data_IF_003048253227
#
_entry.id   IF_003048253227
#
_cell.length_a   1.000
_cell.length_b   1.000
_cell.length_c   1.000
_cell.angle_alpha   90.00
_cell.angle_beta   90.00
_cell.angle_gamma   90.00
#
_symmetry.space_group_name_H-M   'P 1'
#
loop_
_entity.id
_entity.type
_entity.pdbx_description
1 polymer ?
#
# COMPACT_ATOMS: atom_id res chain seq x y z
N UNK A 1 34.01 1.50 -4.24
CA UNK A 1 32.65 1.53 -3.41
C UNK A 1 32.17 2.76 -3.78
N UNK A 2 31.52 3.17 -4.59
CA UNK A 2 30.86 4.48 -4.46
C UNK A 2 29.83 4.40 -3.03
N UNK A 3 29.82 5.18 -2.43
CA UNK A 3 29.03 5.46 -1.18
C UNK A 3 27.75 6.03 -1.90
N UNK A 4 26.79 5.61 -1.23
CA UNK A 4 25.04 6.30 -1.37
C UNK A 4 25.12 7.38 -0.90
N UNK A 5 24.58 8.45 -2.08
CA UNK A 5 24.97 10.02 -1.97
C UNK A 5 23.51 9.93 -0.06
N UNK A 6 23.51 11.10 0.10
CA UNK A 6 22.82 11.33 1.26
C UNK A 6 21.64 11.62 0.64
N UNK A 7 21.01 12.14 -0.59
CA UNK A 7 19.87 12.27 -1.59
C UNK A 7 19.10 10.74 -1.56
N UNK A 8 20.02 9.75 -2.34
CA UNK A 8 19.27 8.70 -2.20
C UNK A 8 19.18 7.66 -1.14
N UNK A 9 19.97 8.34 0.07
CA UNK A 9 19.66 7.30 1.43
C UNK A 9 17.83 7.92 2.17
N UNK A 10 18.02 9.08 1.43
CA UNK A 10 16.44 9.48 2.35
C UNK A 10 15.70 8.94 0.96
N UNK A 11 15.84 9.24 -0.22
CA UNK A 11 15.02 9.01 -0.89
C UNK A 11 14.43 7.32 -0.68
N UNK A 12 15.36 6.19 -0.69
CA UNK A 12 14.90 5.31 -0.23
C UNK A 12 14.46 4.79 1.26
N UNK A 13 14.66 5.68 2.44
CA UNK A 13 13.96 5.70 3.66
C UNK A 13 13.00 6.27 3.38
N UNK A 14 12.38 7.12 2.51
CA UNK A 14 11.05 7.27 1.88
C UNK A 14 10.11 6.26 1.53
N UNK A 15 10.61 5.44 0.53
CA UNK A 15 10.32 4.51 -0.35
C UNK A 15 10.01 3.81 0.73
N UNK A 16 10.51 2.97 1.50
CA UNK A 16 10.25 2.25 2.68
C UNK A 16 9.60 2.32 3.66
N UNK A 17 9.47 3.52 4.53
CA UNK A 17 8.95 4.11 5.18
C UNK A 17 6.92 4.34 5.24
N UNK A 18 6.87 4.79 3.73
CA UNK A 18 5.77 4.57 2.97
C UNK A 18 4.95 4.16 3.37
N UNK A 19 5.02 2.68 2.95
CA UNK A 19 3.98 1.59 3.24
C UNK A 19 3.88 1.05 5.05
N UNK A 20 4.90 1.58 5.74
CA UNK A 20 4.85 0.83 6.80
C UNK A 20 4.00 2.32 7.90
N UNK A 21 3.66 3.31 7.05
CA UNK A 21 3.26 4.68 8.22
C UNK A 21 1.72 4.30 7.36
N UNK A 22 1.68 4.00 6.10
CA UNK A 22 0.15 3.08 5.63
C UNK A 22 -0.52 2.17 6.63
N UNK A 23 0.20 1.03 6.50
CA UNK A 23 -0.13 0.04 7.76
C UNK A 23 0.02 0.64 9.39
N UNK A 24 0.53 1.41 9.22
CA UNK A 24 0.58 1.96 10.88
C UNK A 24 -0.60 3.18 11.27
N UNK A 25 -0.89 3.80 10.14
CA UNK A 25 -2.20 4.87 10.52
C UNK A 25 -3.55 4.43 9.96
N UNK A 26 -3.64 3.10 9.12
CA UNK A 26 -5.14 2.81 8.69
C UNK A 26 -5.47 2.40 10.35
N UNK A 27 -6.68 2.93 10.71
CA UNK A 27 -7.54 2.34 11.85
C UNK A 27 -8.99 2.48 11.67
N UNK A 28 -9.39 2.45 10.20
CA UNK A 28 -10.47 2.50 9.52
C UNK A 28 -11.39 1.43 10.19
N UNK A 29 -12.57 1.30 10.74
CA UNK A 29 -13.73 0.51 10.91
C UNK A 29 -14.12 0.07 9.46
N UNK A 30 -13.94 0.83 8.84
CA UNK A 30 -14.74 0.71 7.04
C UNK A 30 -14.15 -1.02 6.58
N UNK A 31 -15.26 -1.72 6.38
CA UNK A 31 -14.66 -3.00 5.44
C UNK A 31 -14.51 -2.51 3.64
N UNK A 32 -13.62 -3.45 3.31
CA UNK A 32 -13.43 -3.00 1.95
C UNK A 32 -13.56 -4.22 1.03
N UNK A 33 -14.83 -4.49 0.47
CA UNK A 33 -15.27 -5.48 -0.52
C UNK A 33 -14.15 -5.67 -1.73
N UNK A 34 -13.88 -7.05 -1.97
CA UNK A 34 -12.92 -7.65 -2.76
C UNK A 34 -13.01 -6.46 -4.40
N UNK A 35 -14.01 -6.14 -4.75
CA UNK A 35 -13.73 -5.31 -6.18
C UNK A 35 -13.26 -4.35 -6.11
N UNK A 36 -13.67 -3.75 -4.83
CA UNK A 36 -12.50 -2.01 -4.56
C UNK A 36 -11.41 -2.09 -4.20
N UNK A 37 -11.16 -3.29 -3.19
CA UNK A 37 -9.77 -3.39 -3.25
C UNK A 37 -8.81 -3.93 -4.54
N UNK A 38 -9.48 -4.37 -5.78
CA UNK A 38 -8.65 -4.96 -6.88
C UNK A 38 -8.78 -3.54 -7.80
N UNK A 39 -10.01 -2.69 -7.44
CA UNK A 39 -9.79 -1.41 -8.62
C UNK A 39 -8.25 -0.83 -7.96
N UNK A 40 -8.21 -1.01 -6.41
CA UNK A 40 -6.99 0.13 -5.88
C UNK A 40 -5.73 -0.76 -7.02
N UNK A 41 -5.95 -2.17 -6.40
CA UNK A 41 -4.42 -2.48 -7.05
C UNK A 41 -4.51 -2.31 -8.58
N UNK A 42 -5.46 -2.40 -9.47
CA UNK A 42 -5.71 -1.59 -10.87
C UNK A 42 -5.01 -0.34 -11.07
N UNK A 43 -5.27 0.43 -10.30
CA UNK A 43 -4.58 1.65 -10.14
C UNK A 43 -3.20 1.91 -9.74
N UNK A 44 -3.14 1.05 -8.76
CA UNK A 44 -1.53 1.29 -8.21
C UNK A 44 -0.60 0.84 -9.69
N UNK A 45 -0.84 -0.51 -10.34
CA UNK A 45 -0.27 -1.31 -11.62
C UNK A 45 -0.31 -0.03 -12.63
N UNK A 46 -1.16 0.55 -12.88
CA UNK A 46 -1.21 1.33 -14.16
C UNK A 46 -0.52 2.76 -13.58
N UNK A 47 -0.37 2.90 -12.61
CA UNK A 47 0.10 4.38 -12.51
C UNK A 47 1.37 4.16 -12.29
N UNK A 48 2.20 2.85 -12.36
CA UNK A 48 3.36 2.86 -11.62
C UNK A 48 4.16 1.91 -13.43
N UNK A 49 2.82 1.58 -14.26
CA UNK A 49 3.03 1.52 -15.94
C UNK A 49 3.74 3.06 -16.22
N UNK A 50 2.59 3.89 -16.11
CA UNK A 50 2.07 5.05 -16.24
C UNK A 50 3.83 5.97 -16.09
N UNK A 51 4.34 6.01 -15.01
CA UNK A 51 5.35 6.42 -14.55
C UNK A 51 6.73 5.76 -15.02
N UNK A 52 6.87 4.97 -15.27
CA UNK A 52 7.78 4.07 -16.22
C UNK A 52 7.90 4.03 -17.44
N UNK A 53 6.90 4.55 -17.94
CA UNK A 53 7.13 4.97 -19.02
C UNK A 53 6.93 6.64 -19.60
N UNK A 54 6.81 7.10 -18.36
CA UNK A 54 7.06 8.89 -18.31
C UNK A 54 8.54 9.04 -18.15
N UNK A 55 9.21 8.28 -17.28
CA UNK A 55 10.59 8.51 -16.89
C UNK A 55 11.56 7.97 -18.14
N UNK A 56 11.03 6.90 -18.90
CA UNK A 56 12.18 6.49 -20.21
C UNK A 56 12.00 7.50 -20.92
N UNK A 57 10.95 8.51 -21.15
CA UNK A 57 10.47 9.75 -22.34
C UNK A 57 11.51 10.77 -21.99
N UNK A 58 12.41 10.69 -20.44
CA UNK A 58 13.26 11.54 -19.98
C UNK A 58 12.47 13.23 -19.94
N UNK A 59 10.94 13.16 -18.82
CA UNK A 59 10.82 14.16 -18.71
C UNK A 59 10.97 14.75 -17.22
N UNK A 60 11.37 16.19 -17.54
CA UNK A 60 12.11 17.22 -16.36
C UNK A 60 12.25 16.47 -14.99
N UNK A 61 13.22 17.19 -14.57
CA UNK A 61 13.85 16.70 -13.09
C UNK A 61 11.97 16.87 -12.17
N UNK A 62 11.49 17.87 -12.03
CA UNK A 62 10.03 18.18 -11.55
C UNK A 62 9.09 17.33 -11.80
N UNK A 63 8.81 17.05 -13.18
CA UNK A 63 7.53 16.07 -13.47
C UNK A 63 8.41 14.55 -12.58
N UNK A 64 9.22 14.25 -13.07
CA UNK A 64 9.84 12.80 -12.23
C UNK A 64 9.65 13.02 -11.16
N UNK A 65 9.62 14.07 -9.98
CA UNK A 65 9.74 14.04 -8.62
C UNK A 65 8.27 14.30 -8.19
N UNK A 66 7.42 14.41 -9.20
CA UNK A 66 5.55 14.96 -9.19
C UNK A 66 5.55 13.25 -9.16
N UNK A 67 5.89 12.49 -10.14
CA UNK A 67 5.21 11.36 -10.42
C UNK A 67 5.80 10.32 -8.74
N UNK A 68 7.35 10.33 -9.27
CA UNK A 68 7.50 9.80 -7.91
C UNK A 68 6.85 10.09 -6.34
N UNK A 69 6.49 11.24 -5.79
CA UNK A 69 5.42 11.82 -4.73
C UNK A 69 4.10 11.34 -4.82
N UNK A 70 3.62 10.81 -6.41
CA UNK A 70 2.17 10.40 -6.71
C UNK A 70 2.54 8.63 -6.42
N UNK A 71 3.44 8.60 -6.84
CA UNK A 71 3.66 6.65 -6.67
C UNK A 71 3.81 6.65 -5.14
N UNK A 72 4.41 7.42 -4.46
CA UNK A 72 4.71 6.96 -2.80
C UNK A 72 2.91 6.90 -2.35
N UNK A 73 2.69 7.72 -2.32
CA UNK A 73 1.38 8.34 -2.27
C UNK A 73 0.28 7.04 -2.62
N UNK A 74 -0.16 7.08 -3.29
CA UNK A 74 -0.64 5.31 -4.01
C UNK A 74 -0.37 3.90 -2.82
N UNK A 75 1.38 4.07 -2.89
CA UNK A 75 1.33 2.59 -2.84
C UNK A 75 1.15 2.87 -1.06
N UNK A 76 1.35 4.10 0.01
CA UNK A 76 0.88 4.75 1.32
C UNK A 76 -1.00 4.03 1.28
N UNK A 77 -1.81 4.17 0.15
CA UNK A 77 -3.28 4.19 0.20
C UNK A 77 -3.37 2.41 -0.20
N UNK A 78 -2.36 1.75 -0.77
CA UNK A 78 -2.47 0.75 -1.43
C UNK A 78 -2.35 -0.34 0.15
N UNK A 79 -0.96 0.30 0.63
CA UNK A 79 -0.71 -0.55 2.37
C UNK A 79 -1.75 -0.66 3.25
N UNK A 80 -2.81 0.94 3.22
CA UNK A 80 -4.34 1.13 4.33
C UNK A 80 -4.90 0.33 3.37
N UNK A 81 -5.39 -0.06 2.26
CA UNK A 81 -6.30 -0.67 1.75
C UNK A 81 -6.26 -2.30 1.67
N UNK A 82 -4.93 -2.53 2.04
CA UNK A 82 -4.52 -3.78 2.38
C UNK A 82 -4.76 -4.85 4.01
N UNK A 83 -4.71 -3.59 4.67
CA UNK A 83 -5.01 -3.63 5.98
C UNK A 83 -6.22 -4.19 6.17
N UNK A 84 -7.37 -3.16 5.75
CA UNK A 84 -8.65 -2.52 5.43
C UNK A 84 -8.76 -4.55 5.38
N UNK A 85 -8.71 -5.04 4.30
CA UNK A 85 -8.55 -6.32 3.56
C UNK A 85 -8.59 -7.43 4.38
N UNK A 86 -7.02 -7.25 4.86
CA UNK A 86 -6.99 -8.35 5.43
C UNK A 86 -7.57 -8.10 6.58
N UNK A 87 -7.90 -7.29 7.75
CA UNK A 87 -8.81 -7.29 8.80
C UNK A 87 -10.49 -8.10 8.48
N UNK A 88 -10.77 -7.47 7.34
CA UNK A 88 -12.13 -7.95 6.67
C UNK A 88 -11.84 -9.88 6.66
N UNK A 89 -10.72 -10.26 6.44
CA UNK A 89 -10.45 -11.71 6.12
C UNK A 89 -9.94 -12.10 7.17
N UNK A 90 -9.86 -11.58 8.33
CA UNK A 90 -9.51 -12.17 10.22
C UNK A 90 -7.87 -11.95 9.83
N UNK A 91 -7.22 -11.50 9.74
CA UNK A 91 -5.68 -11.25 9.14
C UNK A 91 -5.77 -10.15 10.47
N UNK A 92 -4.82 -10.46 11.42
CA UNK A 92 -4.21 -9.18 11.98
C UNK A 92 -3.48 -8.31 11.64
N UNK A 93 -3.30 -7.17 12.21
CA UNK A 93 -2.68 -6.19 11.70
C UNK A 93 -1.52 -6.04 11.25
N UNK A 94 -0.54 -7.07 12.12
CA UNK A 94 0.61 -7.17 12.08
C UNK A 94 1.17 -7.58 11.04
N UNK A 95 0.88 -8.69 10.78
CA UNK A 95 0.83 -9.47 9.27
C UNK A 95 0.71 -8.58 7.79
N UNK A 96 -0.05 -7.13 8.33
CA UNK A 96 0.10 -6.37 7.16
C UNK A 96 0.94 -5.43 6.96
N UNK A 97 1.85 -5.94 8.03
CA UNK A 97 3.21 -4.82 7.58
C UNK A 97 4.20 -5.43 6.53
N UNK A 98 3.92 -7.01 6.80
CA UNK A 98 4.61 -7.90 5.44
C UNK A 98 4.46 -6.91 3.95
N UNK A 99 3.16 -6.16 3.63
CA UNK A 99 2.87 -5.49 2.54
C UNK A 99 3.79 -4.14 2.27
N UNK A 100 4.99 -3.68 3.02
CA UNK A 100 5.76 -3.04 2.90
C UNK A 100 6.84 -3.83 2.41
N UNK A 101 6.99 -5.04 2.52
CA UNK A 101 8.17 -5.81 1.41
C UNK A 101 7.67 -6.00 0.14
N UNK A 102 8.68 -5.33 -1.18
CA UNK A 102 7.88 -5.31 -2.16
C UNK A 102 7.39 -7.05 -2.72
N UNK A 103 8.16 -7.79 -2.71
CA UNK A 103 7.95 -8.76 -2.96
C UNK A 103 6.75 -9.83 -2.29
N UNK A 104 6.99 -9.61 -0.77
CA UNK A 104 5.87 -10.50 -0.26
C UNK A 104 5.05 -9.59 0.09
N UNK A 105 4.68 -8.14 -0.13
CA UNK A 105 3.87 -7.29 -0.39
C UNK A 105 2.72 -7.63 -1.51
N UNK A 106 3.39 -8.17 -2.46
CA UNK A 106 2.47 -8.66 -4.09
C UNK A 106 2.24 -9.66 -3.47
N UNK A 107 2.98 -10.94 -2.57
CA UNK A 107 2.35 -11.76 -2.66
C UNK A 107 0.78 -11.77 -2.08
N UNK A 108 0.91 -10.73 -0.59
CA UNK A 108 0.22 -10.74 0.20
C UNK A 108 -1.28 -10.36 -0.60
N UNK A 109 -0.58 -9.55 -1.13
CA UNK A 109 -1.81 -8.36 -2.19
C UNK A 109 -2.38 -9.39 -3.09
N UNK A 110 -2.23 -10.24 -3.83
CA UNK A 110 -2.39 -11.22 -5.07
C UNK A 110 -3.74 -12.18 -4.19
N UNK A 111 -2.63 -12.54 -2.41
CA UNK A 111 -3.71 -13.52 -1.53
C UNK A 111 -4.79 -13.10 -1.09
N UNK A 112 -4.79 -11.56 -0.73
CA UNK A 112 -5.73 -10.67 0.00
C UNK A 112 -7.28 -10.70 -1.57
N UNK A 113 -6.80 -10.72 -2.81
CA UNK A 113 -7.68 -10.57 -3.79
C UNK A 113 -8.68 -11.93 -3.54
N UNK A 114 -7.70 -12.85 -3.48
CA UNK A 114 -8.50 -14.16 -3.60
C UNK A 114 -9.65 -14.60 -2.21
N UNK A 115 -8.75 -14.49 -1.32
CA UNK A 115 -9.69 -14.80 0.61
C UNK A 115 -11.17 -14.01 0.61
N UNK A 116 -11.66 -14.26 0.52
CA UNK A 116 -13.08 -14.19 1.06
C UNK A 116 -12.80 -13.61 2.75
N UNK A 117 -14.07 -12.39 2.44
CA UNK A 117 -14.40 -11.37 3.60
C UNK A 117 -15.30 -13.11 4.99
N UNK A 118 -14.62 -12.67 6.02
CA UNK A 118 -14.86 -13.40 6.77
C UNK A 118 -16.54 -13.11 7.80
N UNK A 119 -17.57 -13.96 6.81
CA UNK A 119 -18.82 -13.55 7.15
C UNK A 119 -19.33 -13.51 8.58
N UNK A 120 -18.90 -12.96 9.84
CA UNK A 120 -19.18 -12.95 10.67
C UNK A 120 -17.89 -11.95 11.70
N UNK A 121 -18.70 -10.41 12.32
CA UNK A 121 -18.46 -10.37 13.68
C UNK A 121 -19.40 -9.15 13.13
N UNK A 122 -20.72 -9.27 13.78
CA UNK A 122 -21.05 -7.83 14.16
C UNK A 122 -20.15 -7.01 14.96
N UNK A 123 -19.87 -5.49 14.70
CA UNK A 123 -19.58 -4.45 15.44
C UNK A 123 -19.51 -5.02 17.05
N UNK A 124 -18.39 -5.47 17.76
CA UNK A 124 -18.49 -5.46 19.22
C UNK A 124 -18.88 -3.67 19.72
N UNK A 125 -19.89 -3.69 19.85
CA UNK A 125 -20.04 -2.30 20.65
C UNK A 125 -19.53 -2.71 21.93
N UNK A 126 -18.65 -1.71 22.54
CA UNK A 126 -18.37 -2.25 23.93
C UNK A 126 -19.78 -1.66 24.61
N UNK A 127 -20.59 -2.49 25.30
CA UNK A 127 -21.85 -1.86 26.23
C UNK A 127 -20.64 -1.48 27.22
N UNK A 128 -20.44 -0.26 27.32
CA UNK A 128 -20.18 0.46 28.54
C UNK A 128 -21.06 -0.03 29.76
N UNK A 129 -20.87 -0.52 30.99
CA UNK A 129 -21.69 -0.83 31.71
C UNK A 129 -21.12 0.18 33.13
#
# INVERSE_FOLDING_TARGET
>A
MGGLETGQILVLSLVVAAPFLGVALENSGKRLGRTHYIGWFVVAVIANVLSNMAGKQGLGPVVSMALFLAGLFLFFLLAQKSVQRGRDAGIPKSWCFVVAVPVIGLLMVLFLMIKPPVRNQAPIVPHET
#
